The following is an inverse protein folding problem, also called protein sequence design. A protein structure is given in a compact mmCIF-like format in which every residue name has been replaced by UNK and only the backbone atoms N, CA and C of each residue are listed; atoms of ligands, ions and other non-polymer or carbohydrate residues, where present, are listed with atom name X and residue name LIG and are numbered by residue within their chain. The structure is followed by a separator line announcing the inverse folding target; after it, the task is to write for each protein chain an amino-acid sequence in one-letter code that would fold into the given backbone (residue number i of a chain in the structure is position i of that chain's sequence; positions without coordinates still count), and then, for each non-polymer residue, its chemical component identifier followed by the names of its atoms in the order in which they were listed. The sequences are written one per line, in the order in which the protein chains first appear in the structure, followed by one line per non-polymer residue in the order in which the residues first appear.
data_IF_453861875107
#
_entry.id   IF_453861875107
#
_cell.length_a   1.000
_cell.length_b   1.000
_cell.length_c   1.000
_cell.angle_alpha   90.00
_cell.angle_beta   90.00
_cell.angle_gamma   90.00
#
_symmetry.space_group_name_H-M   'P 1'
#
loop_
_entity.id
_entity.type
_entity.pdbx_description
1 polymer ?
#
# COMPACT_ATOMS: atom_id res chain seq x y z
N UNK A 1 17.89 1.13 18.14
CA UNK A 1 18.89 0.70 16.40
C UNK A 1 17.50 0.77 15.88
N UNK A 2 17.77 1.03 14.41
CA UNK A 2 16.59 1.84 13.25
C UNK A 2 16.08 0.61 13.00
N UNK A 3 14.74 1.13 13.06
CA UNK A 3 13.93 -0.25 12.45
C UNK A 3 14.15 -0.41 10.67
N UNK A 4 14.52 -0.94 9.79
CA UNK A 4 15.07 -0.84 8.53
C UNK A 4 13.91 -1.48 7.56
N UNK A 5 13.63 -1.26 6.41
CA UNK A 5 12.48 -1.95 5.86
C UNK A 5 13.46 -1.58 4.13
N UNK A 6 13.00 -2.53 3.15
CA UNK A 6 13.15 -1.89 1.68
C UNK A 6 11.56 -1.69 0.81
N UNK A 7 12.12 -0.57 0.09
CA UNK A 7 11.04 -0.26 -1.24
C UNK A 7 11.89 -1.22 -2.37
N UNK A 8 11.07 -1.59 -3.16
CA UNK A 8 11.38 -2.45 -4.02
C UNK A 8 10.39 -1.62 -5.21
N UNK A 9 10.76 -1.43 -6.51
CA UNK A 9 9.99 -1.41 -7.63
C UNK A 9 10.24 -2.26 -8.77
N UNK A 10 10.79 -3.39 -8.34
CA UNK A 10 10.92 -4.91 -9.21
C UNK A 10 11.72 -4.37 -10.75
N UNK A 11 12.86 -3.98 -10.81
CA UNK A 11 13.68 -2.94 -11.69
C UNK A 11 13.84 -4.08 -13.11
N UNK A 12 13.83 -4.16 -13.89
CA UNK A 12 13.62 -5.01 -15.36
C UNK A 12 15.78 -3.83 -15.65
N UNK A 13 16.58 -5.38 -15.22
CA UNK A 13 18.30 -4.70 -15.88
C UNK A 13 18.14 -4.69 -17.38
N UNK A 14 18.72 -3.71 -17.97
CA UNK A 14 19.18 -3.80 -19.23
C UNK A 14 19.92 -5.30 -19.85
N UNK A 15 19.33 -5.85 -20.65
CA UNK A 15 19.36 -7.20 -21.34
C UNK A 15 18.71 -8.09 -20.32
N UNK A 16 17.95 -8.13 -19.19
CA UNK A 16 17.03 -8.96 -18.46
C UNK A 16 15.72 -8.47 -18.94
N UNK A 17 15.21 -10.23 -18.29
CA UNK A 17 13.64 -9.99 -18.20
C UNK A 17 12.76 -9.40 -17.58
N UNK A 18 11.63 -9.47 -17.35
CA UNK A 18 10.50 -9.14 -16.33
C UNK A 18 10.51 -10.55 -15.62
N UNK A 19 10.68 -11.78 -16.25
CA UNK A 19 11.15 -13.34 -15.04
C UNK A 19 11.81 -12.98 -14.20
N UNK A 20 13.08 -12.70 -14.91
CA UNK A 20 13.84 -12.45 -13.60
C UNK A 20 14.36 -11.04 -13.09
N UNK A 21 13.50 -10.33 -13.56
CA UNK A 21 12.65 -9.21 -12.31
C UNK A 21 12.94 -9.51 -11.05
N UNK A 22 11.03 -10.10 -11.48
CA UNK A 22 9.96 -10.64 -10.60
C UNK A 22 10.81 -11.62 -9.20
N UNK A 23 11.74 -12.93 -10.11
CA UNK A 23 12.87 -13.69 -9.27
C UNK A 23 13.38 -13.00 -8.17
N UNK A 24 14.22 -11.93 -8.86
CA UNK A 24 15.28 -11.20 -7.84
C UNK A 24 14.71 -10.70 -7.06
N UNK A 25 12.93 -9.72 -7.20
CA UNK A 25 12.31 -9.50 -5.50
C UNK A 25 12.22 -9.91 -4.77
N UNK A 26 12.09 -11.50 -5.12
CA UNK A 26 11.66 -12.77 -4.00
C UNK A 26 13.11 -13.11 -3.41
N UNK A 27 14.18 -13.06 -4.12
CA UNK A 27 15.26 -13.21 -3.49
C UNK A 27 15.54 -12.14 -2.50
N UNK A 28 15.87 -11.21 -3.55
CA UNK A 28 16.16 -9.91 -2.41
C UNK A 28 15.81 -10.01 -1.07
N UNK A 29 14.58 -10.12 -1.43
CA UNK A 29 12.98 -10.23 -0.24
C UNK A 29 13.87 -11.31 1.35
N UNK A 30 13.99 -12.68 0.44
CA UNK A 30 14.93 -13.40 1.44
C UNK A 30 15.96 -13.36 2.02
N UNK A 31 16.49 -12.80 0.95
CA UNK A 31 18.13 -12.12 1.59
C UNK A 31 17.46 -11.05 2.63
N UNK A 32 17.16 -9.77 2.41
CA UNK A 32 16.95 -8.72 3.16
C UNK A 32 15.73 -9.53 4.94
N UNK A 33 15.41 -10.60 4.78
CA UNK A 33 14.98 -11.44 5.96
C UNK A 33 16.18 -11.95 6.44
N UNK A 34 17.17 -12.31 6.08
CA UNK A 34 18.18 -13.08 6.77
C UNK A 34 19.03 -12.00 7.79
N UNK A 35 18.90 -10.73 6.82
CA UNK A 35 19.72 -9.65 7.86
C UNK A 35 18.90 -8.70 8.80
N UNK A 36 17.63 -9.58 8.72
CA UNK A 36 16.88 -8.56 10.03
C UNK A 36 16.02 -7.26 9.70
N UNK A 37 15.61 -7.97 8.11
CA UNK A 37 15.19 -6.27 8.19
C UNK A 37 13.16 -6.70 8.22
N UNK A 38 13.05 -5.57 8.75
CA UNK A 38 11.29 -5.68 9.44
C UNK A 38 9.91 -5.75 7.88
N UNK A 39 10.32 -5.18 6.84
CA UNK A 39 9.49 -4.83 5.93
C UNK A 39 10.27 -5.24 4.61
N UNK A 40 9.11 -5.68 3.40
CA UNK A 40 9.82 -5.16 1.96
C UNK A 40 8.39 -5.16 1.55
N UNK A 41 8.46 -3.90 0.98
CA UNK A 41 7.21 -3.08 0.32
C UNK A 41 7.75 -3.14 -1.30
N UNK A 42 6.63 -3.34 -2.09
CA UNK A 42 6.61 -3.08 -3.63
C UNK A 42 5.83 -1.77 -4.03
N UNK A 43 5.92 -1.36 -4.97
CA UNK A 43 5.76 -0.07 -5.70
C UNK A 43 4.68 -0.15 -6.37
N UNK A 44 3.67 0.59 -6.81
CA UNK A 44 3.19 0.30 -8.24
C UNK A 44 3.21 1.47 -9.47
N UNK A 45 3.81 1.07 -9.99
CA UNK A 45 3.63 1.62 -11.53
C UNK A 45 3.69 0.83 -12.55
N UNK A 46 2.98 2.11 -13.68
CA UNK A 46 2.26 1.19 -14.78
C UNK A 46 3.00 1.81 -15.97
N UNK A 47 2.83 1.23 -17.12
CA UNK A 47 3.97 1.84 -18.20
C UNK A 47 4.95 2.00 -18.50
N UNK A 48 6.20 1.04 -17.31
CA UNK A 48 7.42 2.09 -17.20
C UNK A 48 8.16 0.93 -17.80
N UNK A 49 8.79 0.64 -18.96
CA UNK A 49 9.40 -0.36 -19.35
C UNK A 49 10.27 -0.83 -18.49
N UNK A 50 11.33 -0.26 -17.67
CA UNK A 50 12.08 -0.82 -16.61
C UNK A 50 11.63 -1.38 -14.99
N UNK A 51 10.12 -0.85 -14.89
CA UNK A 51 9.52 -1.61 -13.86
C UNK A 51 8.65 -3.00 -13.96
N UNK A 52 8.56 -4.04 -13.11
CA UNK A 52 7.83 -4.81 -13.39
C UNK A 52 6.68 -5.32 -12.49
N UNK A 53 6.41 -4.24 -11.21
CA UNK A 53 5.70 -3.93 -10.02
C UNK A 53 4.49 -3.65 -10.64
N UNK A 54 3.74 -3.58 -11.49
CA UNK A 54 2.32 -3.07 -12.17
C UNK A 54 1.47 -4.19 -10.88
N UNK A 55 1.48 -5.32 -11.49
CA UNK A 55 0.51 -6.35 -10.49
C UNK A 55 1.01 -6.38 -9.65
N UNK A 56 0.91 -4.79 -8.07
CA UNK A 56 1.33 -5.12 -6.77
C UNK A 56 1.05 -6.45 -6.01
N UNK A 57 -0.43 -6.57 -6.12
CA UNK A 57 -0.51 -7.86 -5.18
C UNK A 57 -0.23 -9.15 -5.42
N UNK A 58 0.04 -8.81 -6.66
CA UNK A 58 0.36 -10.46 -7.64
C UNK A 58 1.53 -10.81 -7.15
N UNK A 59 2.41 -9.66 -7.40
CA UNK A 59 4.33 -9.69 -6.98
C UNK A 59 4.07 -10.04 -5.10
N UNK A 60 3.26 -9.16 -4.26
CA UNK A 60 3.23 -9.50 -3.15
C UNK A 60 3.23 -10.89 -2.45
N UNK A 61 2.28 -11.38 -3.26
CA UNK A 61 1.75 -13.40 -3.08
C UNK A 61 3.20 -14.19 -3.42
N UNK A 62 3.84 -13.61 -4.14
CA UNK A 62 5.22 -14.33 -5.23
C UNK A 62 5.86 -13.94 -3.81
N UNK A 63 6.32 -12.61 -3.43
CA UNK A 63 7.25 -12.77 -2.23
C UNK A 63 7.09 -13.45 -0.80
N UNK A 64 5.88 -13.11 -0.42
CA UNK A 64 5.38 -13.84 0.72
C UNK A 64 5.68 -15.35 0.69
N UNK A 65 5.04 -15.71 -0.16
CA UNK A 65 5.32 -17.32 -0.50
C UNK A 65 6.66 -18.01 -0.50
N UNK A 66 7.85 -16.64 -0.87
CA UNK A 66 9.21 -17.46 -1.12
C UNK A 66 9.72 -17.03 0.62
N UNK A 67 9.38 -16.47 1.72
CA UNK A 67 10.06 -15.94 2.48
C UNK A 67 8.85 -16.59 3.86
N UNK A 68 9.72 -16.04 5.43
CA UNK A 68 8.87 -16.85 6.26
C UNK A 68 7.92 -15.78 7.70
N UNK A 69 9.17 -14.63 7.52
CA UNK A 69 9.19 -13.64 8.74
C UNK A 69 9.02 -12.45 8.43
N UNK A 70 9.64 -11.98 6.94
CA UNK A 70 9.57 -10.29 6.95
C UNK A 70 7.93 -10.20 6.56
N UNK A 71 7.60 -8.91 6.94
CA UNK A 71 6.46 -8.44 6.24
C UNK A 71 6.71 -8.15 4.89
N UNK A 72 5.37 -8.08 4.23
CA UNK A 72 5.31 -7.92 2.95
C UNK A 72 3.99 -6.94 2.69
N UNK A 73 4.46 -6.22 1.66
CA UNK A 73 3.14 -5.00 1.42
C UNK A 73 3.40 -4.23 0.23
N UNK A 74 2.51 -3.50 0.25
CA UNK A 74 2.39 -2.44 -0.99
C UNK A 74 3.54 -1.21 -0.53
N UNK A 75 3.68 -0.53 -1.04
CA UNK A 75 4.39 0.90 -1.05
C UNK A 75 5.05 1.97 -2.04
N UNK A 76 3.34 2.20 -2.73
CA UNK A 76 1.54 1.41 -2.24
C UNK A 76 1.11 0.97 -3.46
N UNK A 77 -0.23 0.97 -3.35
CA UNK A 77 -1.14 0.92 -4.28
C UNK A 77 -1.16 2.11 -4.14
N UNK A 78 -1.85 2.49 -5.24
CA UNK A 78 -2.17 3.45 -5.79
C UNK A 78 -3.98 3.56 -6.14
N UNK A 79 -4.11 3.95 -4.94
CA UNK A 79 -6.09 3.44 -4.84
C UNK A 79 -7.02 4.19 -5.43
N UNK A 80 -6.34 5.49 -6.05
CA UNK A 80 -7.33 5.98 -7.35
C UNK A 80 -7.28 4.76 -8.62
N UNK A 81 -6.61 4.06 -8.60
CA UNK A 81 -6.50 3.04 -10.08
C UNK A 81 -7.60 2.11 -9.73
N UNK A 82 -7.90 2.10 -8.23
CA UNK A 82 -8.59 0.63 -8.08
C UNK A 82 -9.72 0.81 -7.41
N UNK A 83 -11.11 -0.06 -7.54
CA UNK A 83 -11.88 -0.11 -6.44
C UNK A 83 -11.78 -0.44 -5.36
N UNK A 84 -12.20 0.11 -4.22
CA UNK A 84 -11.72 -0.24 -3.09
C UNK A 84 -12.10 -1.63 -2.56
N UNK A 85 -13.45 -1.79 -2.97
CA UNK A 85 -13.53 -3.90 -2.59
C UNK A 85 -12.61 -5.03 -3.03
N UNK A 86 -11.99 -4.38 -4.65
CA UNK A 86 -11.36 -5.23 -4.72
C UNK A 86 -9.65 -5.25 -4.19
N UNK A 87 -9.64 -4.04 -3.68
CA UNK A 87 -8.06 -3.83 -2.77
C UNK A 87 -8.52 -4.84 -1.73
N UNK A 88 -10.30 -4.92 -0.99
CA UNK A 88 -9.93 -5.40 0.29
C UNK A 88 -10.10 -6.81 -0.20
N UNK A 89 -10.36 -7.33 -1.07
CA UNK A 89 -10.73 -8.74 -1.48
C UNK A 89 -9.11 -9.19 -1.31
N UNK A 90 -8.42 -8.73 -2.37
CA UNK A 90 -6.81 -8.84 -2.85
C UNK A 90 -6.07 -9.16 -1.19
N UNK A 91 -6.19 -8.11 -0.39
CA UNK A 91 -4.88 -7.93 0.85
C UNK A 91 -5.86 -9.04 2.04
N UNK A 92 -7.29 -9.26 1.69
CA UNK A 92 -7.83 -10.43 2.22
C UNK A 92 -7.36 -11.43 2.28
N UNK A 93 -7.17 -11.73 0.67
CA UNK A 93 -6.65 -12.98 0.36
C UNK A 93 -5.27 -13.07 0.68
N UNK A 94 -4.41 -12.40 0.24
CA UNK A 94 -2.82 -12.27 0.96
C UNK A 94 -3.04 -12.11 2.91
N UNK A 95 -3.60 -11.52 3.24
CA UNK A 95 -3.55 -11.83 4.79
C UNK A 95 -4.18 -13.13 5.40
N UNK A 96 -5.05 -14.02 4.84
CA UNK A 96 -5.67 -15.42 4.72
C UNK A 96 -4.53 -16.37 4.56
N UNK A 97 -3.83 -16.00 3.43
CA UNK A 97 -2.56 -16.91 2.85
C UNK A 97 -1.13 -16.59 3.83
N UNK A 98 -0.76 -15.45 4.44
CA UNK A 98 -0.01 -14.92 5.05
C UNK A 98 0.22 -14.80 6.37
N UNK A 99 -0.85 -15.12 7.41
CA UNK A 99 -1.25 -14.27 8.29
C UNK A 99 -0.08 -13.34 9.20
N UNK A 100 -0.77 -12.09 9.33
CA UNK A 100 0.27 -11.57 10.39
C UNK A 100 1.28 -10.74 9.81
N UNK A 101 1.50 -10.80 8.24
CA UNK A 101 2.85 -11.05 7.62
C UNK A 101 2.75 -9.78 6.42
N UNK A 102 1.24 -9.20 6.61
CA UNK A 102 0.59 -8.23 4.96
C UNK A 102 0.32 -6.91 5.83
N UNK A 103 1.32 -6.09 4.70
CA UNK A 103 0.91 -4.48 4.66
C UNK A 103 0.29 -3.85 3.69
N UNK A 104 -0.93 -2.89 3.70
CA UNK A 104 -1.53 -2.50 2.31
C UNK A 104 -1.16 -0.84 3.00
N UNK A 105 0.02 -0.67 2.29
CA UNK A 105 0.40 1.21 1.82
C UNK A 105 -0.59 1.38 0.48
N UNK A 106 -1.08 2.81 0.89
CA UNK A 106 -2.15 3.31 0.17
C UNK A 106 -1.12 4.83 -0.48
N UNK A 107 -1.59 5.18 -1.84
CA UNK A 107 -0.52 5.95 -2.70
C UNK A 107 -2.08 6.99 -3.20
N UNK A 108 -1.62 8.37 -3.28
CA UNK A 108 -2.94 9.00 -4.05
C UNK A 108 -2.52 9.22 -5.53
N UNK A 109 -1.23 9.49 -5.82
CA UNK A 109 -1.10 9.51 -7.08
C UNK A 109 -1.33 8.61 -7.90
N UNK A 110 -1.43 8.38 -9.38
CA UNK A 110 -2.07 7.83 -10.15
C UNK A 110 -0.61 6.87 -10.24
N UNK A 111 0.65 6.68 -10.21
CA UNK A 111 2.13 5.93 -10.46
C UNK A 111 2.33 5.78 -12.17
N UNK A 112 1.90 6.56 -12.87
CA UNK A 112 1.74 7.09 -14.24
C UNK A 112 1.73 7.90 -15.13
N UNK A 113 1.34 8.31 -16.32
CA UNK A 113 1.34 8.90 -17.18
C UNK A 113 -0.37 9.53 -17.14
N UNK A 114 -0.63 10.05 -18.07
CA UNK A 114 -2.25 10.73 -18.03
C UNK A 114 -3.07 9.43 -18.66
N UNK A 115 -2.42 9.28 -20.01
CA UNK A 115 -3.15 8.37 -20.90
C UNK A 115 -2.91 7.05 -20.14
N UNK A 116 -2.01 6.84 -19.61
CA UNK A 116 -2.17 5.28 -18.85
C UNK A 116 -3.49 5.33 -17.72
N UNK A 117 -3.58 6.37 -17.03
CA UNK A 117 -4.30 6.65 -15.78
C UNK A 117 -5.69 6.68 -16.19
N UNK A 118 -6.11 7.12 -17.88
CA UNK A 118 -7.31 6.83 -18.37
C UNK A 118 -7.23 5.48 -18.85
N UNK A 119 -6.70 4.69 -18.93
CA UNK A 119 -6.67 3.53 -19.63
C UNK A 119 -7.05 2.46 -18.25
N UNK A 120 -6.36 2.95 -17.38
CA UNK A 120 -6.61 2.09 -16.07
C UNK A 120 -8.14 2.34 -15.38
N UNK A 121 -8.64 3.38 -15.53
CA UNK A 121 -9.71 3.87 -14.91
C UNK A 121 -10.88 3.90 -16.17
N UNK A 122 -11.74 3.09 -16.45
CA UNK A 122 -12.75 2.94 -17.26
C UNK A 122 -13.98 3.87 -16.92
N UNK A 123 -13.85 4.78 -15.90
CA UNK A 123 -14.92 5.59 -15.66
C UNK A 123 -14.25 6.82 -15.14
N UNK A 124 -14.89 8.19 -15.88
CA UNK A 124 -13.95 8.66 -16.01
C UNK A 124 -14.40 9.77 -15.24
N UNK A 125 -15.33 9.50 -14.19
CA UNK A 125 -15.94 10.41 -12.86
C UNK A 125 -14.98 10.20 -11.90
N UNK A 126 -14.24 9.98 -11.72
CA UNK A 126 -13.10 9.58 -10.40
C UNK A 126 -12.70 11.15 -10.07
N UNK A 127 -13.24 11.54 -8.72
CA UNK A 127 -13.27 12.49 -8.11
C UNK A 127 -11.41 12.49 -7.73
N UNK A 128 -10.46 13.66 -8.16
CA UNK A 128 -9.31 13.90 -7.84
C UNK A 128 -9.24 14.17 -6.13
N UNK A 129 -10.06 14.55 -5.71
CA UNK A 129 -10.45 14.51 -4.20
C UNK A 129 -10.87 13.56 -3.40
N UNK A 130 -11.50 12.51 -4.12
CA UNK A 130 -12.01 10.88 -3.43
C UNK A 130 -11.16 10.14 -2.96
N UNK A 131 -9.70 10.51 -2.66
CA UNK A 131 -8.52 9.60 -2.20
C UNK A 131 -9.00 9.33 -0.84
N UNK A 132 -9.49 10.72 0.32
CA UNK A 132 -10.31 10.07 1.53
C UNK A 132 -11.16 9.58 2.03
N UNK A 133 -12.01 9.15 0.83
CA UNK A 133 -13.48 8.69 0.68
C UNK A 133 -12.93 7.58 0.71
N UNK A 134 -12.21 7.11 -0.61
CA UNK A 134 -11.76 5.35 -0.48
C UNK A 134 -11.18 4.92 0.41
N UNK A 135 -10.02 5.63 0.93
CA UNK A 135 -9.77 5.51 2.03
C UNK A 135 -10.56 4.28 3.51
N UNK A 136 -11.14 5.60 3.74
CA UNK A 136 -12.53 5.30 4.44
C UNK A 136 -13.52 4.35 4.15
N UNK A 137 -13.45 4.57 2.86
CA UNK A 137 -14.46 2.88 2.27
C UNK A 137 -14.07 1.55 2.50
N UNK A 138 -12.52 1.91 1.94
CA UNK A 138 -11.43 0.72 2.45
C UNK A 138 -10.91 0.11 3.90
N UNK A 139 -11.27 1.19 4.79
CA UNK A 139 -11.37 0.84 6.19
C UNK A 139 -12.53 -0.11 6.95
N UNK A 140 -13.55 0.24 6.01
CA UNK A 140 -15.08 -0.53 6.25
C UNK A 140 -14.82 -1.98 5.52
N UNK A 141 -14.22 -1.97 4.57
CA UNK A 141 -14.42 -2.92 4.00
C UNK A 141 -13.58 -3.95 4.77
N UNK A 142 -12.10 -3.90 5.47
CA UNK A 142 -11.16 -4.61 6.02
C UNK A 142 -11.70 -4.85 7.71
N UNK A 143 -12.74 -3.60 8.31
CA UNK A 143 -13.15 -3.85 9.66
C UNK A 143 -14.33 -5.09 9.81
N UNK A 144 -14.74 -5.86 11.06
CA UNK A 144 -15.92 -6.08 11.51
C UNK A 144 -17.26 -5.66 10.97
N UNK A 145 -17.82 -6.78 9.62
CA UNK A 145 -18.80 -6.07 9.31
C UNK A 145 -20.04 -5.49 10.04
N UNK A 146 -20.62 -5.07 9.94
CA UNK A 146 -21.64 -4.02 9.77
C UNK A 146 -23.23 -4.73 9.82
N UNK A 147 -24.11 -4.49 10.94
CA UNK A 147 -25.15 -5.79 10.95
C UNK A 147 -25.94 -5.71 9.57
N UNK A 148 -26.06 -4.43 9.19
CA UNK A 148 -26.83 -3.81 7.92
C UNK A 148 -26.26 -3.68 6.52
N UNK A 149 -24.82 -3.72 6.88
CA UNK A 149 -23.97 -3.92 5.58
C UNK A 149 -24.31 -5.21 4.33
N UNK A 150 -24.75 -4.29 3.44
CA UNK A 150 -24.63 -5.06 2.34
C UNK A 150 -23.64 -5.31 1.49
N UNK A 151 -22.90 -4.76 1.69
CA UNK A 151 -21.39 -5.15 0.65
C UNK A 151 -20.37 -5.58 1.29
N UNK A 152 -19.98 -6.96 1.12
CA UNK A 152 -18.76 -7.19 2.05
C UNK A 152 -17.61 -7.86 1.40
N UNK A 153 -16.29 -7.39 1.84
CA UNK A 153 -15.25 -7.94 1.21
C UNK A 153 -14.92 -9.53 1.85
N UNK A 154 -15.19 -10.57 0.72
CA UNK A 154 -14.71 -12.14 1.21
C UNK A 154 -13.84 -12.16 0.56
N UNK A 155 -12.39 -12.25 1.15
CA UNK A 155 -12.21 -13.21 2.77
C UNK A 155 -11.33 -11.56 3.60
N UNK A 156 -11.90 -10.17 2.62
CA UNK A 156 -11.26 -8.97 3.49
C UNK A 156 -11.57 -8.62 4.59
N UNK A 157 -13.29 -8.86 5.35
CA UNK A 157 -13.82 -8.19 6.13
C UNK A 157 -12.62 -9.05 7.62
N UNK A 158 -13.03 -8.26 8.42
CA UNK A 158 -12.18 -8.47 9.58
C UNK A 158 -10.90 -8.80 9.58
N UNK A 159 -10.10 -8.70 8.48
CA UNK A 159 -9.01 -9.49 8.23
C UNK A 159 -7.83 -8.60 8.68
N UNK A 160 -7.90 -7.50 9.36
CA UNK A 160 -7.39 -5.96 10.14
C UNK A 160 -5.65 -5.77 9.48
N UNK A 161 -5.99 -6.09 8.25
CA UNK A 161 -5.02 -5.77 7.73
C UNK A 161 -4.08 -4.46 8.07
N UNK A 162 -2.64 -4.21 8.43
CA UNK A 162 -2.58 -2.53 8.71
C UNK A 162 -2.87 -1.53 7.42
N UNK A 163 -3.15 -0.75 7.90
CA UNK A 163 -3.16 0.69 6.59
C UNK A 163 -2.44 1.09 6.77
N UNK A 164 -1.13 1.76 5.86
CA UNK A 164 -0.55 3.43 5.83
C UNK A 164 -0.84 3.81 4.82
N UNK A 165 -0.35 5.34 5.09
CA UNK A 165 -0.98 6.29 4.19
C UNK A 165 0.68 7.13 3.69
N UNK A 166 0.89 6.58 2.30
CA UNK A 166 2.66 7.20 1.73
C UNK A 166 1.87 8.69 1.17
N UNK A 167 3.22 9.13 0.75
CA UNK A 167 3.18 10.59 0.33
C UNK A 167 4.13 11.57 0.45
N UNK A 168 4.30 12.28 -0.29
CA UNK A 168 5.32 13.09 -0.51
C UNK A 168 5.34 14.69 0.11
N UNK A 169 4.03 14.88 0.25
CA UNK A 169 3.34 16.40 0.86
C UNK A 169 2.55 15.97 2.08
N UNK A 170 2.85 17.59 2.28
CA UNK A 170 1.65 17.50 4.10
C UNK A 170 0.39 16.99 4.00
N UNK A 171 -0.29 16.95 2.76
CA UNK A 171 -1.83 16.76 2.60
C UNK A 171 -1.63 15.21 3.15
N UNK A 172 -0.23 14.46 2.78
CA UNK A 172 -0.78 12.63 3.11
C UNK A 172 -0.12 12.74 5.21
N UNK A 173 0.43 13.46 4.96
CA UNK A 173 0.92 13.88 6.81
C UNK A 173 -0.48 13.97 7.64
N UNK A 174 -1.42 15.46 6.96
CA UNK A 174 -2.78 15.73 7.60
C UNK A 174 -3.55 14.91 7.52
N UNK A 175 -3.80 13.94 6.11
CA UNK A 175 -4.78 12.57 6.00
C UNK A 175 -4.59 11.59 6.97
N UNK A 176 -3.17 11.08 7.10
CA UNK A 176 -2.29 10.03 7.91
C UNK A 176 -2.75 10.44 9.19
N UNK A 177 -2.84 11.48 9.95
CA UNK A 177 -2.65 12.26 11.26
C UNK A 177 -4.20 11.79 11.81
N UNK A 178 -5.02 12.72 10.94
CA UNK A 178 -6.66 13.01 11.30
C UNK A 178 -7.42 11.49 11.23
N UNK A 179 -7.00 10.48 10.25
CA UNK A 179 -7.36 8.83 10.26
C UNK A 179 -6.72 7.68 10.94
N UNK A 180 -5.73 8.45 12.05
CA UNK A 180 -4.85 7.71 13.19
C UNK A 180 -4.04 6.69 12.44
N UNK A 181 -3.60 6.81 11.01
CA UNK A 181 -3.16 5.73 10.24
C UNK A 181 -1.42 5.99 10.36
N UNK A 182 -0.65 4.96 10.29
CA UNK A 182 0.65 5.25 9.93
C UNK A 182 0.92 5.99 8.88
N UNK A 183 2.13 7.09 9.07
CA UNK A 183 2.63 7.18 7.68
C UNK A 183 4.15 7.18 7.68
N UNK A 184 4.06 6.76 5.86
CA UNK A 184 5.18 6.94 5.23
C UNK A 184 5.75 7.76 4.33
N UNK A 185 6.75 8.46 4.54
CA UNK A 185 6.99 10.09 3.98
C UNK A 185 8.08 9.14 2.86
N UNK A 186 7.59 9.75 1.39
CA UNK A 186 8.80 9.21 0.07
C UNK A 186 9.92 10.76 0.42
N UNK A 187 10.48 10.64 0.98
CA UNK A 187 11.68 11.77 1.01
C UNK A 187 12.41 11.68 0.08
N UNK A 188 12.59 10.50 -0.91
CA UNK A 188 13.20 10.69 -2.48
C UNK A 188 12.74 11.44 -3.13
N UNK A 189 11.80 11.64 -2.93
CA UNK A 189 10.92 12.64 -4.30
C UNK A 189 11.06 14.11 -3.64
N UNK A 190 10.82 14.63 -1.56
CA UNK A 190 10.57 15.46 -1.76
C UNK A 190 11.41 16.27 -0.04
N UNK A 191 12.59 15.69 -0.24
CA UNK A 191 13.34 15.98 1.32
C UNK A 191 13.15 17.08 2.04
N UNK A 192 12.87 18.02 1.28
CA UNK A 192 12.95 19.10 1.91
C UNK A 192 11.35 19.40 2.50
N UNK A 193 10.27 18.85 2.31
CA UNK A 193 8.94 18.52 2.92
C UNK A 193 9.05 18.14 4.11
N UNK A 194 10.31 17.00 4.61
CA UNK A 194 9.72 15.67 5.23
C UNK A 194 9.77 16.21 6.75
N UNK A 195 10.82 17.22 7.01
CA UNK A 195 10.43 17.76 8.29
C UNK A 195 9.16 18.17 8.86
N UNK A 196 8.56 18.92 7.80
CA UNK A 196 7.44 19.82 8.07
C UNK A 196 6.35 18.85 8.31
N UNK A 197 6.45 17.92 7.31
CA UNK A 197 5.38 16.21 7.38
C UNK A 197 5.08 15.31 8.55
N UNK A 198 6.55 15.63 9.11
CA UNK A 198 6.53 14.60 10.51
C UNK A 198 6.43 16.30 11.51
N UNK A 199 6.57 17.03 11.36
CA UNK A 199 5.61 17.93 12.62
C UNK A 199 4.54 18.29 12.63
N UNK A 200 3.76 18.02 11.60
CA UNK A 200 1.99 18.31 11.14
C UNK A 200 1.24 16.44 11.84
N UNK A 201 2.28 15.79 11.05
CA UNK A 201 1.85 14.24 12.00
C UNK A 201 1.83 14.04 13.24
N UNK A 202 2.96 14.74 13.67
CA UNK A 202 2.75 14.28 15.10
C UNK A 202 1.66 15.45 16.05
N UNK A 203 1.58 16.85 15.23
CA UNK A 203 1.27 17.32 15.86
C UNK A 203 -0.63 17.45 16.31
N UNK A 204 -0.94 16.64 14.71
CA UNK A 204 -2.68 16.35 14.88
C UNK A 204 -2.96 14.54 14.82
N UNK A 205 -1.98 14.06 15.11
CA UNK A 205 -2.51 12.45 14.95
C UNK A 205 -3.50 12.20 16.06
N UNK A 206 -4.55 11.61 15.69
CA UNK A 206 -5.43 11.20 16.86
C UNK A 206 -5.34 10.01 16.22
N UNK A 207 -5.21 9.26 17.65
CA UNK A 207 -5.27 7.31 17.12
C UNK A 207 -6.71 7.08 17.35
N UNK A 208 -6.61 6.49 16.55
CA UNK A 208 -7.99 5.42 16.19
C UNK A 208 -8.46 5.19 18.09
N UNK A 209 -9.46 5.89 18.47
CA UNK A 209 -10.00 5.15 20.23
C UNK A 209 -10.61 3.75 19.50
N UNK A 210 -10.54 2.72 20.34
CA UNK A 210 -11.25 1.47 20.21
C UNK A 210 -13.01 1.55 20.59
N UNK A 211 -13.40 2.77 20.50
CA UNK A 211 -14.68 3.03 20.46
C UNK A 211 -15.19 3.47 18.92
N UNK A 212 -14.18 4.16 18.08
CA UNK A 212 -14.47 4.76 17.08
C UNK A 212 -15.15 3.92 15.97
N UNK A 213 -14.64 2.29 15.98
CA UNK A 213 -15.48 1.10 14.83
C UNK A 213 -16.82 0.48 15.39
N UNK A 214 -17.42 1.57 16.08
CA UNK A 214 -19.07 1.23 16.43
C UNK A 214 -19.70 2.21 15.72
N UNK A 215 -19.91 3.24 14.94
CA UNK A 215 -20.68 3.88 14.42
C UNK A 215 -20.84 3.60 12.96
#
# INVERSE_FOLDING_TARGET
MAILSVLDLSPINEGGTVAEALNNSRLLAQHAETLGYHRYWVAEHHNMKGIASAATSILISHIASGTQKIRVGSGGIMLPNHAPLMVAEQFGTLSALFPGRIDLGLGRAPGTDGLTAHALRRTLNSDPNGFPKDVLELQGYLAAPKEDQKVTAVPGFNSKVPLYILGSSLFGAQLAAILGLPFAFASHFAPAAMMQAIGIYREEFCPLSSSTLHT
#
